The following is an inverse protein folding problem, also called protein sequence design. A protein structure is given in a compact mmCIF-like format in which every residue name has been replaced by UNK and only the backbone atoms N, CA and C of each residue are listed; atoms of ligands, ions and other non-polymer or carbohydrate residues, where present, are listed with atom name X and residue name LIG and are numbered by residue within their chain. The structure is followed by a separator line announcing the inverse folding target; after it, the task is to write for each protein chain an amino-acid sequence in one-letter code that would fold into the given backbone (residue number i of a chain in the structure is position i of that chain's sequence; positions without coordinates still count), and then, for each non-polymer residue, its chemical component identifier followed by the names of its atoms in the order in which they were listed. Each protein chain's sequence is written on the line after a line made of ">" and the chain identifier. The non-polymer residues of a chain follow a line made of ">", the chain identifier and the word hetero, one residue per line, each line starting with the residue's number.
data_IF_631185375216
#
_entry.id   IF_631185375216
#
_cell.length_a   1.000
_cell.length_b   1.000
_cell.length_c   1.000
_cell.angle_alpha   90.00
_cell.angle_beta   90.00
_cell.angle_gamma   90.00
#
_symmetry.space_group_name_H-M   'P 1'
#
loop_
_entity.id
_entity.type
_entity.pdbx_description
1 polymer ?
#
# COMPACT_ATOMS: atom_id res chain seq x y z
N UNK A 1 -1.50 -13.28 20.01
CA UNK A 1 -1.19 -12.80 18.64
C UNK A 1 -1.85 -11.32 18.19
N UNK A 2 -0.99 -10.18 17.91
CA UNK A 2 -1.52 -9.03 18.08
C UNK A 2 -1.84 -9.18 16.34
N UNK A 3 -3.07 -9.01 16.00
CA UNK A 3 -3.98 -8.77 14.52
C UNK A 3 -2.97 -7.97 13.48
N UNK A 4 -2.53 -8.14 12.30
CA UNK A 4 -2.03 -7.25 11.82
C UNK A 4 -2.64 -7.45 10.60
N UNK A 5 -2.70 -6.04 10.23
CA UNK A 5 -2.81 -5.97 8.78
C UNK A 5 -2.77 -5.03 7.97
N UNK A 6 -2.54 -5.56 6.41
CA UNK A 6 -2.05 -4.90 5.56
C UNK A 6 -2.83 -3.69 4.87
N UNK A 7 -2.65 -2.50 4.78
CA UNK A 7 -3.68 -1.05 4.21
C UNK A 7 -2.59 -0.50 2.75
N UNK A 8 -3.20 -0.84 1.58
CA UNK A 8 -2.75 0.04 0.47
C UNK A 8 -3.44 1.51 0.36
N UNK A 9 -2.79 2.10 0.50
CA UNK A 9 -3.56 3.64 0.00
C UNK A 9 -4.14 3.29 -1.41
N UNK A 10 -4.93 3.12 -1.61
CA UNK A 10 -5.59 3.16 -3.14
C UNK A 10 -5.30 3.92 -4.32
N UNK A 11 -5.24 4.12 -5.94
CA UNK A 11 -4.93 5.08 -6.62
C UNK A 11 -6.21 6.25 -6.65
N UNK A 12 -6.93 6.53 -6.15
CA UNK A 12 -8.12 7.20 -6.23
C UNK A 12 -8.41 7.65 -4.49
N UNK A 13 -7.63 6.76 -3.66
CA UNK A 13 -7.68 7.10 -1.99
C UNK A 13 -6.24 8.44 -1.77
N UNK A 14 -6.80 8.93 -0.73
CA UNK A 14 -5.80 10.12 0.17
C UNK A 14 -5.79 8.89 0.99
N UNK A 15 -4.19 9.75 1.99
CA UNK A 15 -3.56 8.95 2.47
C UNK A 15 -4.60 8.80 4.21
N UNK A 16 -5.45 10.43 4.31
CA UNK A 16 -6.45 10.05 5.46
C UNK A 16 -7.33 9.57 5.19
N UNK A 17 -7.78 9.05 3.86
CA UNK A 17 -9.03 8.03 3.34
C UNK A 17 -8.43 6.75 3.83
N UNK A 18 -7.47 6.62 3.80
CA UNK A 18 -6.93 5.23 3.95
C UNK A 18 -6.91 4.72 5.68
N UNK A 19 -6.44 5.90 6.25
CA UNK A 19 -6.47 6.16 8.01
C UNK A 19 -7.40 6.24 8.36
N UNK A 20 -8.65 6.64 8.23
CA UNK A 20 -10.00 6.49 8.18
C UNK A 20 -10.88 5.10 8.40
N UNK A 21 -10.35 4.43 6.94
CA UNK A 21 -10.49 3.05 6.29
C UNK A 21 -9.59 2.11 7.65
N UNK A 22 -8.79 2.93 8.09
CA UNK A 22 -8.22 1.91 9.14
C UNK A 22 -8.92 1.80 10.54
N UNK A 23 -8.75 3.04 10.60
CA UNK A 23 -10.14 3.38 12.33
C UNK A 23 -11.09 2.72 12.60
N UNK A 24 -12.06 2.60 10.88
CA UNK A 24 -13.58 2.08 10.92
C UNK A 24 -13.52 0.94 11.07
N UNK A 25 -12.35 0.08 10.17
CA UNK A 25 -12.02 -1.57 10.79
C UNK A 25 -11.33 -1.57 12.17
N UNK A 26 -11.20 -0.95 12.64
CA UNK A 26 -10.44 -0.65 14.09
C UNK A 26 -9.16 -1.40 14.78
N UNK A 27 -8.43 -0.99 13.10
CA UNK A 27 -6.92 -0.88 13.36
C UNK A 27 -6.26 0.61 13.51
N UNK A 28 -5.20 0.64 13.99
CA UNK A 28 -4.25 1.81 14.21
C UNK A 28 -3.35 1.34 13.60
N UNK A 29 -2.33 2.16 12.76
CA UNK A 29 -1.27 2.36 11.84
C UNK A 29 0.16 2.26 12.79
N UNK A 30 0.81 0.81 12.71
CA UNK A 30 2.24 0.85 13.61
C UNK A 30 3.20 1.01 12.80
N UNK A 31 3.20 0.65 11.35
CA UNK A 31 4.42 0.98 10.07
C UNK A 31 3.94 1.63 9.11
N UNK A 32 4.48 2.96 8.53
CA UNK A 32 4.23 3.30 6.94
C UNK A 32 5.64 2.22 5.85
N UNK A 33 5.49 2.01 5.00
CA UNK A 33 6.30 1.35 3.98
C UNK A 33 5.80 1.99 2.45
N UNK A 34 6.84 2.17 1.68
CA UNK A 34 6.32 2.92 0.22
C UNK A 34 7.64 1.95 -0.59
N UNK A 35 6.47 1.11 -1.55
CA UNK A 35 6.81 0.31 -2.38
C UNK A 35 7.19 1.05 -3.78
N UNK A 36 8.30 1.11 -4.26
CA UNK A 36 8.21 1.06 -5.95
C UNK A 36 7.32 0.51 -6.71
N UNK A 37 6.76 0.58 -7.60
CA UNK A 37 5.82 -0.28 -8.62
C UNK A 37 6.37 0.03 -10.35
N UNK A 38 6.52 -0.89 -10.32
CA UNK A 38 7.27 -1.33 -12.08
C UNK A 38 6.07 -2.02 -12.63
N UNK A 39 5.99 -1.26 -14.21
CA UNK A 39 5.59 -2.18 -14.96
C UNK A 39 6.20 -2.89 -15.99
N UNK A 40 5.63 -4.10 -16.47
CA UNK A 40 6.27 -4.65 -17.74
C UNK A 40 5.78 -5.02 -18.77
N UNK A 41 7.12 -3.82 -19.65
CA UNK A 41 6.70 -3.32 -21.04
C UNK A 41 7.53 -4.07 -21.66
N UNK A 42 6.89 -4.52 -22.91
CA UNK A 42 7.85 -5.40 -24.10
C UNK A 42 8.15 -4.22 -24.92
N UNK A 43 9.77 -4.05 -25.36
CA UNK A 43 10.14 -3.55 -26.32
C UNK A 43 10.79 -4.44 -27.02
N UNK A 44 11.07 -4.06 -28.66
CA UNK A 44 11.62 -4.87 -29.37
C UNK A 44 12.24 -6.90 -28.52
N UNK A 45 11.03 -7.14 -28.26
CA UNK A 45 11.07 -8.45 -28.07
C UNK A 45 11.29 -9.28 -26.46
N UNK A 46 11.96 -7.72 -25.79
CA UNK A 46 12.41 -8.17 -24.43
C UNK A 46 11.50 -7.36 -23.47
N UNK A 47 11.27 -7.93 -22.47
CA UNK A 47 10.49 -7.47 -21.20
C UNK A 47 11.21 -6.92 -20.53
N UNK A 48 11.59 -4.97 -20.39
CA UNK A 48 11.44 -4.26 -19.80
C UNK A 48 10.84 -4.15 -18.14
N UNK A 49 11.63 -4.04 -17.05
CA UNK A 49 10.60 -3.55 -15.61
C UNK A 49 11.11 -2.21 -15.57
N UNK A 50 9.81 -1.42 -15.76
CA UNK A 50 10.01 0.13 -16.24
C UNK A 50 9.45 0.70 -14.96
N UNK A 51 10.22 1.36 -13.73
CA UNK A 51 9.22 2.44 -12.70
C UNK A 51 8.16 3.56 -13.19
N UNK A 52 7.19 2.92 -12.28
CA UNK A 52 6.44 3.77 -12.75
C UNK A 52 5.71 4.83 -11.89
N UNK A 53 6.22 4.86 -10.94
CA UNK A 53 5.42 5.11 -9.48
C UNK A 53 5.78 4.36 -8.23
N UNK A 54 4.88 4.65 -7.12
CA UNK A 54 5.06 4.42 -5.83
C UNK A 54 3.53 3.96 -5.31
N UNK A 55 3.79 2.84 -4.74
CA UNK A 55 2.55 2.14 -3.35
C UNK A 55 3.34 2.42 -1.91
N UNK A 56 1.97 3.43 -1.18
CA UNK A 56 2.40 3.60 -0.04
C UNK A 56 1.31 2.33 0.92
N UNK A 57 1.88 1.83 1.66
CA UNK A 57 1.60 0.60 2.59
C UNK A 57 1.83 1.14 3.79
N UNK A 58 0.55 0.63 4.67
CA UNK A 58 0.22 0.60 6.25
C UNK A 58 0.02 -0.59 6.60
N UNK A 59 1.01 -1.09 7.81
CA UNK A 59 0.63 -1.83 8.16
C UNK A 59 -0.36 -1.34 10.04
N UNK A 60 -1.60 -2.27 10.08
CA UNK A 60 -2.37 -1.56 11.28
C UNK A 60 -2.49 -2.80 11.67
N UNK A 61 -2.08 -2.15 13.01
CA UNK A 61 -2.43 -3.40 14.35
C UNK A 61 -3.79 -3.05 14.69
N UNK A 62 -4.78 -4.14 15.17
CA UNK A 62 -5.82 -4.41 16.03
C UNK A 62 -6.41 -3.82 16.50
N UNK A 63 -6.76 -2.90 17.20
CA UNK A 63 -7.45 -2.23 18.54
C UNK A 63 -7.85 -3.45 19.36
N UNK A 64 -7.16 -3.68 20.64
CA UNK A 64 -8.12 -5.38 21.00
C UNK A 64 -8.85 -4.76 22.53
#
# INVERSE_FOLDING_TARGET
>A
MSKKKIFRVEAEETIDHCLNRMKDEGYVPVRRMEKPVFEEKKQNGETIHVPIGREIVFEGKKVT
#
